data_IF_310093518566
#
_entry.id   IF_310093518566
#
_cell.length_a   1.000
_cell.length_b   1.000
_cell.length_c   1.000
_cell.angle_alpha   90.00
_cell.angle_beta   90.00
_cell.angle_gamma   90.00
#
_symmetry.space_group_name_H-M   'P 1'
#
loop_
_entity.id
_entity.type
_entity.pdbx_description
1 polymer ?
#
# COMPACT_ATOMS: atom_id res chain seq x y z
N UNK A 1 0.51 5.20 -50.38
CA UNK A 1 0.21 2.93 -50.54
C UNK A 1 1.55 2.52 -51.11
N UNK A 2 2.33 1.58 -50.08
CA UNK A 2 2.96 0.62 -50.33
C UNK A 2 2.45 -0.37 -50.03
N UNK A 3 2.39 -1.57 -50.71
CA UNK A 3 1.90 -3.29 -50.81
C UNK A 3 3.59 -3.67 -50.82
N UNK A 4 3.75 -4.58 -49.41
CA UNK A 4 4.82 -5.45 -49.43
C UNK A 4 4.04 -6.87 -48.79
N UNK A 5 4.16 -7.80 -49.44
CA UNK A 5 3.90 -9.33 -49.38
C UNK A 5 4.35 -9.91 -48.75
N UNK A 6 3.74 -10.77 -47.86
CA UNK A 6 4.06 -11.97 -47.09
C UNK A 6 5.57 -12.42 -47.18
N UNK A 7 5.50 -13.57 -46.40
CA UNK A 7 6.45 -14.72 -46.43
C UNK A 7 5.99 -15.31 -44.97
N UNK A 8 5.43 -16.85 -45.14
CA UNK A 8 4.95 -17.56 -44.14
C UNK A 8 6.57 -18.41 -44.21
N UNK A 9 6.55 -19.44 -42.89
CA UNK A 9 7.50 -20.37 -43.01
C UNK A 9 7.44 -20.93 -41.26
N UNK A 10 6.11 -22.06 -41.11
CA UNK A 10 6.38 -23.36 -40.92
C UNK A 10 7.29 -23.69 -39.70
N UNK A 11 6.60 -24.07 -38.47
CA UNK A 11 6.29 -25.50 -37.60
C UNK A 11 7.46 -26.03 -37.57
N UNK A 12 7.89 -26.53 -36.62
CA UNK A 12 8.58 -27.30 -36.17
C UNK A 12 8.18 -28.36 -35.12
N UNK A 13 7.52 -29.16 -34.83
CA UNK A 13 7.05 -30.34 -34.19
C UNK A 13 8.03 -31.15 -33.69
N UNK A 14 8.65 -31.55 -31.94
CA UNK A 14 9.51 -32.33 -31.50
C UNK A 14 8.70 -32.98 -30.42
N UNK A 15 8.09 -33.91 -30.47
CA UNK A 15 8.20 -35.23 -29.25
C UNK A 15 9.24 -35.63 -28.72
N UNK A 16 9.51 -35.81 -27.20
CA UNK A 16 10.21 -36.63 -26.86
C UNK A 16 9.64 -37.07 -25.45
N UNK A 17 8.99 -38.36 -25.59
CA UNK A 17 8.94 -39.35 -24.47
C UNK A 17 9.79 -39.35 -23.62
N UNK A 18 10.17 -39.78 -22.68
CA UNK A 18 11.20 -40.74 -22.06
C UNK A 18 10.73 -41.26 -21.04
N UNK A 19 10.15 -42.40 -20.50
CA UNK A 19 9.58 -43.35 -19.66
C UNK A 19 11.00 -43.88 -19.02
N UNK A 20 10.67 -44.12 -17.37
CA UNK A 20 11.27 -45.60 -16.83
C UNK A 20 12.18 -44.38 -15.68
N UNK A 21 11.76 -45.38 -14.04
CA UNK A 21 11.54 -46.51 -13.66
C UNK A 21 11.37 -45.90 -11.75
N UNK A 22 10.25 -46.94 -11.88
CA UNK A 22 10.22 -47.63 -10.00
C UNK A 22 11.04 -48.41 -9.73
N UNK A 23 11.65 -47.95 -8.02
CA UNK A 23 11.96 -48.66 -7.51
C UNK A 23 11.82 -47.57 -6.65
N UNK A 24 11.43 -48.71 -5.11
CA UNK A 24 11.80 -49.84 -4.53
C UNK A 24 11.88 -49.58 -3.17
N UNK A 25 10.72 -50.02 -2.24
CA UNK A 25 10.72 -49.58 -1.06
C UNK A 25 12.10 -50.56 0.28
N UNK A 26 12.15 -50.12 1.25
CA UNK A 26 12.38 -50.63 2.64
C UNK A 26 13.09 -49.99 3.40
N UNK A 27 12.89 -49.35 4.94
CA UNK A 27 13.34 -49.84 5.54
C UNK A 27 12.44 -49.05 7.41
N UNK A 28 12.61 -50.10 8.12
CA UNK A 28 11.59 -50.04 8.85
C UNK A 28 12.07 -49.06 9.91
N UNK A 29 11.10 -48.91 11.69
CA UNK A 29 11.27 -47.25 12.02
C UNK A 29 12.43 -47.52 13.37
N UNK A 30 13.03 -46.77 13.24
CA UNK A 30 13.64 -46.13 14.48
C UNK A 30 12.91 -44.51 15.63
N UNK A 31 12.38 -45.86 16.33
CA UNK A 31 11.83 -44.94 17.66
C UNK A 31 13.51 -44.39 18.01
N UNK A 32 13.14 -42.97 17.96
CA UNK A 32 14.23 -42.04 18.97
C UNK A 32 13.30 -40.99 19.48
N UNK A 33 13.68 -41.28 20.90
CA UNK A 33 13.43 -40.30 21.91
C UNK A 33 13.54 -38.89 22.30
N UNK A 34 12.02 -37.91 22.18
CA UNK A 34 12.01 -36.77 22.34
C UNK A 34 13.33 -35.92 23.07
N UNK A 35 13.47 -34.95 22.08
CA UNK A 35 14.43 -34.01 22.38
C UNK A 35 13.22 -32.99 21.97
N UNK A 36 12.41 -32.12 23.51
CA UNK A 36 11.95 -31.04 23.04
C UNK A 36 12.80 -29.79 22.00
N UNK A 37 12.46 -28.76 21.03
CA UNK A 37 13.40 -28.29 20.30
C UNK A 37 13.32 -26.99 21.51
N UNK A 38 14.45 -26.70 22.36
CA UNK A 38 15.16 -25.53 22.66
C UNK A 38 14.80 -24.84 21.51
N UNK A 39 13.72 -23.58 22.66
CA UNK A 39 13.56 -22.28 21.69
C UNK A 39 15.04 -21.64 21.54
N UNK A 40 15.56 -21.84 20.56
CA UNK A 40 16.87 -21.08 20.33
C UNK A 40 16.75 -19.29 20.26
N UNK A 41 17.36 -18.68 21.36
CA UNK A 41 17.41 -17.69 21.63
C UNK A 41 17.71 -16.88 20.44
N UNK A 42 16.82 -16.46 19.54
CA UNK A 42 17.53 -16.03 18.52
C UNK A 42 18.05 -14.50 18.95
N UNK A 43 19.37 -14.79 18.45
CA UNK A 43 20.36 -13.95 18.83
C UNK A 43 20.56 -12.15 19.06
N UNK A 44 19.95 -11.46 20.16
CA UNK A 44 19.85 -10.53 19.86
C UNK A 44 20.02 -9.28 19.75
N UNK A 45 21.20 -9.95 18.85
CA UNK A 45 22.23 -8.66 18.06
C UNK A 45 21.63 -7.87 17.22
N UNK A 46 21.50 -6.58 16.78
CA UNK A 46 20.83 -4.94 16.39
C UNK A 46 21.44 -5.88 14.77
N UNK A 47 20.28 -5.88 14.02
CA UNK A 47 21.13 -6.03 12.47
C UNK A 47 21.11 -4.50 12.12
N UNK A 48 22.04 -4.23 10.91
CA UNK A 48 22.69 -3.26 10.93
C UNK A 48 21.16 -2.21 10.18
N UNK A 49 19.72 -2.53 10.53
CA UNK A 49 18.69 -1.49 10.22
C UNK A 49 18.75 -0.76 11.78
N UNK A 50 18.59 -2.09 13.20
CA UNK A 50 18.32 -1.63 14.20
C UNK A 50 18.95 -0.50 14.89
N UNK A 51 19.97 0.08 14.42
CA UNK A 51 20.62 1.51 15.20
C UNK A 51 19.75 2.80 14.74
N UNK A 52 19.81 3.69 16.07
CA UNK A 52 19.44 4.44 15.65
C UNK A 52 19.73 5.45 14.50
N UNK A 53 18.72 6.51 13.81
CA UNK A 53 19.38 6.85 12.27
C UNK A 53 19.56 8.29 12.76
N UNK A 54 20.52 8.52 12.17
CA UNK A 54 20.89 10.37 11.97
C UNK A 54 19.59 10.65 11.18
N UNK A 55 19.62 12.26 11.63
CA UNK A 55 18.84 13.11 10.71
C UNK A 55 19.39 13.49 9.36
N UNK A 56 20.76 13.02 9.23
CA UNK A 56 21.29 12.94 8.26
C UNK A 56 21.62 12.15 7.23
N UNK A 57 21.42 10.89 8.01
CA UNK A 57 21.65 9.53 7.53
C UNK A 57 19.86 9.26 6.54
N UNK A 58 18.89 9.81 7.78
CA UNK A 58 17.33 9.46 6.89
C UNK A 58 17.78 10.41 5.57
N UNK A 59 17.80 11.48 6.02
CA UNK A 59 18.14 12.58 4.32
C UNK A 59 18.90 12.00 3.60
N UNK A 60 20.04 11.21 3.44
CA UNK A 60 20.55 10.85 2.57
C UNK A 60 19.85 9.37 2.10
N UNK A 61 19.48 8.57 2.75
CA UNK A 61 18.28 7.07 2.17
C UNK A 61 17.26 7.89 1.70
N UNK A 62 16.41 8.94 2.22
CA UNK A 62 15.28 9.17 1.27
C UNK A 62 15.99 9.82 0.31
N UNK A 63 17.14 10.64 -0.44
CA UNK A 63 17.31 11.18 -1.59
C UNK A 63 18.41 9.23 -1.86
N UNK A 64 18.55 8.73 -1.47
CA UNK A 64 18.98 7.19 -2.24
C UNK A 64 17.26 7.17 -2.92
N UNK A 65 15.96 6.79 -2.54
CA UNK A 65 15.07 6.17 -2.85
C UNK A 65 14.38 7.06 -4.13
N UNK A 66 14.43 8.71 -3.72
CA UNK A 66 14.35 9.25 -5.02
C UNK A 66 14.78 9.26 -6.25
N UNK A 67 16.30 9.25 -6.17
CA UNK A 67 17.21 8.97 -6.97
C UNK A 67 17.38 7.70 -8.08
N UNK A 68 16.63 7.00 -7.11
CA UNK A 68 16.49 5.69 -7.93
C UNK A 68 14.39 5.51 -8.58
N UNK A 69 14.07 6.23 -8.68
CA UNK A 69 12.73 7.31 -9.38
C UNK A 69 13.04 8.31 -10.24
N UNK A 70 14.27 8.61 -10.29
CA UNK A 70 14.31 9.81 -11.24
C UNK A 70 14.16 9.80 -12.52
N UNK A 71 14.25 8.38 -13.27
CA UNK A 71 14.02 8.31 -14.36
C UNK A 71 12.84 8.27 -14.60
N UNK A 72 11.50 7.66 -13.92
CA UNK A 72 9.92 7.70 -13.43
C UNK A 72 9.99 9.21 -13.85
N UNK A 73 10.19 9.77 -12.75
CA UNK A 73 9.76 11.51 -12.55
C UNK A 73 10.34 12.29 -14.17
N UNK A 74 11.26 11.82 -14.38
CA UNK A 74 11.80 12.53 -15.57
C UNK A 74 10.60 12.31 -17.00
N UNK A 75 10.09 10.82 -17.13
CA UNK A 75 9.33 10.28 -18.13
C UNK A 75 7.90 11.21 -17.93
N UNK A 76 7.63 11.90 -16.78
CA UNK A 76 6.64 13.23 -16.42
C UNK A 76 6.73 14.21 -16.33
N UNK A 77 8.08 14.25 -16.80
CA UNK A 77 8.50 16.20 -16.87
C UNK A 77 8.81 16.23 -15.55
N UNK A 78 8.90 15.42 -14.76
CA UNK A 78 8.97 16.12 -13.22
C UNK A 78 10.17 15.71 -12.41
N UNK A 79 10.79 16.28 -11.58
CA UNK A 79 11.72 16.09 -10.66
C UNK A 79 11.48 15.80 -8.94
N UNK A 80 12.59 14.61 -8.42
CA UNK A 80 12.02 14.61 -7.11
C UNK A 80 13.37 15.79 -6.16
N UNK A 81 12.60 16.35 -5.35
CA UNK A 81 13.62 16.92 -4.16
C UNK A 81 13.05 16.57 -2.72
N UNK A 82 14.46 16.46 -2.29
CA UNK A 82 14.25 16.01 -0.37
C UNK A 82 14.78 17.13 0.29
N UNK A 83 14.08 17.68 1.27
CA UNK A 83 14.07 18.75 2.06
C UNK A 83 13.65 18.50 3.52
N UNK A 84 14.29 18.66 4.50
CA UNK A 84 14.31 18.42 5.86
C UNK A 84 13.99 19.33 6.37
N UNK A 85 12.28 19.81 6.60
CA UNK A 85 11.77 21.15 7.55
C UNK A 85 10.30 20.48 7.46
N UNK A 86 10.25 21.88 8.51
CA UNK A 86 8.61 21.55 8.92
C UNK A 86 8.20 20.21 10.11
N UNK A 87 7.05 19.99 10.51
CA UNK A 87 6.59 19.07 11.50
C UNK A 87 5.96 17.69 11.00
N UNK A 88 5.82 17.92 9.46
CA UNK A 88 4.92 16.55 9.46
C UNK A 88 6.11 16.13 7.66
N UNK A 89 6.26 15.35 7.59
CA UNK A 89 6.58 13.60 6.79
C UNK A 89 5.35 13.66 5.71
N UNK A 90 5.62 14.33 4.68
CA UNK A 90 4.70 14.68 3.21
C UNK A 90 5.23 14.54 1.56
N UNK A 91 5.04 14.44 0.94
CA UNK A 91 5.00 14.83 -0.06
C UNK A 91 4.67 16.11 -1.07
N UNK A 92 5.14 17.36 -1.58
CA UNK A 92 4.58 18.21 -2.39
C UNK A 92 4.79 18.26 -3.62
N UNK A 93 3.39 18.54 -4.59
CA UNK A 93 3.63 18.00 -5.89
C UNK A 93 3.19 19.72 -6.16
N UNK A 94 4.68 20.22 -6.99
CA UNK A 94 4.35 21.46 -7.28
C UNK A 94 3.63 21.90 -8.46
N UNK A 95 3.08 23.10 -9.09
CA UNK A 95 2.53 23.57 -10.48
C UNK A 95 3.60 23.15 -11.61
N UNK A 96 5.15 23.63 -10.77
CA UNK A 96 6.63 23.66 -11.87
C UNK A 96 6.88 22.11 -12.18
N UNK A 97 6.12 21.04 -11.94
CA UNK A 97 6.31 19.55 -11.58
C UNK A 97 7.92 19.21 -10.53
N UNK A 98 7.83 19.89 -9.66
CA UNK A 98 8.84 20.02 -8.57
C UNK A 98 8.10 18.32 -7.63
N UNK A 99 8.24 17.96 -7.23
CA UNK A 99 7.76 16.54 -6.34
C UNK A 99 8.51 16.49 -5.18
N UNK A 100 8.75 17.25 -3.85
CA UNK A 100 8.98 17.83 -2.85
C UNK A 100 8.61 16.90 -1.48
N UNK A 101 10.02 16.13 -1.79
CA UNK A 101 9.67 14.99 -0.34
C UNK A 101 10.10 16.09 0.74
N UNK A 102 9.33 16.25 1.45
CA UNK A 102 9.35 16.99 3.51
C UNK A 102 9.58 16.07 4.12
N UNK A 103 10.83 15.99 4.90
CA UNK A 103 11.22 15.04 5.86
C UNK A 103 10.70 16.12 7.22
N UNK A 104 9.28 15.29 7.93
CA UNK A 104 8.98 16.70 9.35
C UNK A 104 10.12 15.83 10.24
N UNK A 105 9.99 16.73 11.74
CA UNK A 105 10.57 16.36 12.67
C UNK A 105 9.73 15.34 13.12
N UNK A 106 8.64 14.80 13.11
CA UNK A 106 7.89 13.50 13.55
C UNK A 106 8.11 12.09 13.23
N UNK A 107 9.01 12.31 12.06
CA UNK A 107 9.96 11.69 11.72
C UNK A 107 10.85 10.57 12.78
N UNK A 108 11.44 12.04 13.27
CA UNK A 108 12.75 11.56 14.26
C UNK A 108 12.16 11.51 15.69
N UNK A 109 11.69 9.80 16.11
CA UNK A 109 11.31 9.30 17.18
C UNK A 109 12.13 8.06 17.59
N UNK A 110 11.93 7.43 18.44
CA UNK A 110 12.42 6.47 19.03
C UNK A 110 11.81 5.21 18.17
N UNK A 111 12.50 3.69 17.49
CA UNK A 111 12.62 3.04 16.64
C UNK A 111 12.64 3.47 15.52
N UNK A 112 13.43 4.49 15.25
CA UNK A 112 13.01 4.67 13.99
C UNK A 112 14.79 3.99 13.14
N UNK A 113 14.39 2.74 12.02
CA UNK A 113 15.47 2.38 12.06
C UNK A 113 15.63 2.99 10.44
N UNK A 114 17.13 2.09 9.67
CA UNK A 114 17.48 2.38 8.49
C UNK A 114 16.19 1.99 7.27
N UNK A 115 16.14 0.51 8.07
CA UNK A 115 14.40 0.17 6.91
C UNK A 115 13.56 1.08 6.78
N UNK A 116 12.53 1.88 8.00
CA UNK A 116 12.07 2.35 8.44
C UNK A 116 12.22 3.76 7.46
N UNK A 117 13.44 4.10 7.63
CA UNK A 117 13.43 5.25 6.92
C UNK A 117 13.47 4.99 5.60
N UNK A 118 14.18 4.36 4.94
CA UNK A 118 13.75 3.83 3.64
C UNK A 118 12.26 3.34 2.91
N UNK A 119 11.54 2.48 3.81
CA UNK A 119 10.26 2.30 4.09
C UNK A 119 9.43 3.88 3.46
N UNK A 120 10.08 5.01 4.43
CA UNK A 120 8.83 6.23 4.31
C UNK A 120 9.54 6.53 3.33
N UNK A 121 10.25 6.62 3.20
CA UNK A 121 10.71 7.67 1.72
C UNK A 121 10.19 6.90 0.30
N UNK A 122 9.97 5.58 0.27
CA UNK A 122 9.13 4.92 -1.11
C UNK A 122 7.83 5.08 -0.57
N UNK A 123 7.36 5.18 0.86
CA UNK A 123 5.75 5.47 0.54
C UNK A 123 5.83 6.88 -0.12
N UNK A 124 6.69 8.08 0.23
CA UNK A 124 6.19 9.29 -0.06
C UNK A 124 6.60 9.25 -1.95
N UNK A 125 7.33 8.44 -2.43
CA UNK A 125 7.54 8.39 -4.05
C UNK A 125 6.38 7.55 -4.35
N UNK A 126 5.90 6.50 -3.85
CA UNK A 126 4.73 6.19 -3.90
C UNK A 126 3.27 7.38 -3.90
N UNK A 127 3.65 8.38 -3.69
CA UNK A 127 2.28 9.05 -3.91
C UNK A 127 2.57 9.89 -4.72
N UNK A 128 3.55 10.24 -4.91
CA UNK A 128 3.77 10.28 -7.11
C UNK A 128 3.04 9.50 -7.87
N UNK A 129 4.06 8.18 -7.64
CA UNK A 129 3.77 7.03 -8.65
C UNK A 129 3.37 5.61 -8.61
N UNK A 130 3.01 5.97 -7.58
CA UNK A 130 1.93 3.89 -7.02
C UNK A 130 0.85 4.57 -8.01
N UNK A 131 0.02 4.97 -8.24
CA UNK A 131 -0.73 5.42 -9.09
C UNK A 131 -2.50 5.18 -8.35
N UNK A 132 -3.38 4.30 -8.83
CA UNK A 132 -4.24 4.15 -8.50
C UNK A 132 -4.91 2.98 -6.76
N UNK A 133 -5.66 3.61 -6.45
CA UNK A 133 -6.72 4.57 -6.20
C UNK A 133 -5.62 6.07 -5.52
N UNK A 134 -6.11 7.36 -6.32
CA UNK A 134 -5.96 8.70 -5.87
C UNK A 134 -6.60 9.40 -4.78
N UNK A 135 -5.61 9.98 -4.09
CA UNK A 135 -6.60 10.87 -3.09
C UNK A 135 -7.48 11.67 -3.59
N UNK A 136 -8.71 12.11 -2.64
CA UNK A 136 -9.62 13.01 -3.24
C UNK A 136 -10.01 14.25 -2.34
N UNK A 137 -8.94 14.95 -2.51
CA UNK A 137 -8.79 16.24 -1.25
C UNK A 137 -8.76 17.67 -1.77
N UNK A 138 -9.39 18.60 -2.05
CA UNK A 138 -9.47 19.64 -2.65
C UNK A 138 -7.80 20.05 -3.13
N UNK A 139 -6.32 19.79 -2.41
CA UNK A 139 -5.57 20.03 -3.27
C UNK A 139 -5.32 19.10 -4.27
N UNK A 140 -5.93 17.77 -4.33
CA UNK A 140 -5.96 16.31 -5.86
C UNK A 140 -6.68 17.23 -6.64
N UNK A 141 -8.29 17.55 -5.83
CA UNK A 141 -8.71 18.20 -7.39
C UNK A 141 -8.01 19.40 -8.22
N UNK A 142 -7.32 20.13 -7.41
CA UNK A 142 -6.33 21.51 -8.01
C UNK A 142 -5.55 20.65 -9.06
N UNK A 143 -5.01 19.72 -8.81
CA UNK A 143 -3.47 18.84 -9.25
C UNK A 143 -4.64 18.37 -10.69
N UNK A 144 -6.12 18.18 -11.04
CA UNK A 144 -6.34 17.72 -12.49
C UNK A 144 -7.77 18.49 -12.64
N UNK A 145 -7.86 19.55 -11.87
CA UNK A 145 -8.98 20.65 -12.40
C UNK A 145 -8.38 21.45 -13.92
N UNK A 146 -9.20 21.05 -14.65
CA UNK A 146 -9.13 22.05 -16.11
C UNK A 146 -8.25 21.68 -17.15
N UNK A 147 -7.48 20.16 -16.92
CA UNK A 147 -6.57 19.46 -17.79
C UNK A 147 -7.19 18.67 -18.81
N UNK A 148 -7.45 18.86 -19.78
CA UNK A 148 -7.49 17.56 -21.09
C UNK A 148 -5.96 17.14 -21.04
N UNK A 149 -4.79 17.72 -20.35
CA UNK A 149 -3.47 17.37 -20.19
C UNK A 149 -2.86 17.28 -18.71
N UNK A 150 -2.54 16.66 -17.95
CA UNK A 150 -2.58 17.32 -16.86
C UNK A 150 -1.17 18.25 -16.56
N UNK A 151 -1.29 19.55 -15.96
CA UNK A 151 -0.21 20.43 -15.64
C UNK A 151 0.80 20.07 -14.81
N UNK A 152 0.17 18.79 -13.56
CA UNK A 152 1.26 18.21 -12.32
C UNK A 152 2.37 17.50 -12.89
N UNK A 153 1.69 16.67 -13.83
CA UNK A 153 2.59 15.60 -13.96
C UNK A 153 2.07 13.87 -13.56
N UNK A 154 1.57 14.19 -12.11
CA UNK A 154 0.68 12.96 -11.50
C UNK A 154 -0.52 13.75 -10.36
N UNK A 155 -0.88 12.55 -9.43
CA UNK A 155 -1.90 13.12 -8.33
C UNK A 155 -1.69 12.24 -7.76
N UNK A 156 -1.76 12.64 -6.05
CA UNK A 156 -1.43 11.94 -5.09
C UNK A 156 -2.36 10.52 -5.35
N UNK A 157 -1.57 9.35 -5.10
CA UNK A 157 -1.85 7.90 -4.72
C UNK A 157 -2.28 8.10 -2.86
N UNK A 158 -3.21 7.28 -2.73
CA UNK A 158 -3.72 7.00 -1.53
C UNK A 158 -2.82 6.69 -0.79
N UNK A 159 -3.44 6.85 0.63
CA UNK A 159 -2.26 5.87 1.80
C UNK A 159 -1.65 5.00 1.93
N UNK A 160 -2.91 4.03 1.74
CA UNK A 160 -3.09 2.73 1.73
C UNK A 160 -2.56 2.37 0.15
N UNK A 161 -2.61 3.20 -0.76
CA UNK A 161 -1.74 2.92 -2.28
C UNK A 161 -0.03 2.86 -2.25
N UNK A 162 0.09 4.22 -1.63
CA UNK A 162 1.75 3.92 -1.26
C UNK A 162 2.28 3.28 -0.56
N UNK A 163 1.62 2.80 0.91
CA UNK A 163 1.93 1.65 1.52
C UNK A 163 2.40 0.51 0.37
N UNK A 164 1.21 0.42 -0.20
CA UNK A 164 1.32 -1.11 -1.04
C UNK A 164 2.64 -0.93 -2.60
N UNK A 165 2.85 0.10 -2.94
CA UNK A 165 3.99 0.31 -3.80
C UNK A 165 5.15 0.54 -2.97
N UNK A 166 5.07 1.09 -1.81
CA UNK A 166 6.45 0.97 -1.09
C UNK A 166 7.23 -0.48 -1.11
N UNK A 167 6.40 -1.31 -0.35
CA UNK A 167 6.31 -2.49 -0.34
C UNK A 167 6.85 -3.59 -1.43
N UNK A 168 6.10 -3.51 -2.67
CA UNK A 168 5.65 -4.14 -3.30
C UNK A 168 7.14 -4.27 -4.55
N UNK A 169 6.86 -2.42 -4.93
CA UNK A 169 8.07 -1.84 -6.06
C UNK A 169 9.38 -1.36 -5.47
N UNK A 170 9.10 -0.37 -4.85
CA UNK A 170 9.97 0.42 -4.54
C UNK A 170 11.37 -0.32 -3.53
N UNK A 171 10.65 -0.56 -2.59
CA UNK A 171 11.60 -1.54 -1.74
C UNK A 171 12.09 -2.78 -2.12
N UNK A 172 11.24 -3.50 -3.47
CA UNK A 172 11.60 -4.92 -3.37
C UNK A 172 12.88 -4.34 -5.10
N UNK A 173 12.55 -3.37 -5.15
CA UNK A 173 14.09 -2.67 -6.29
C UNK A 173 14.99 -2.08 -5.65
N UNK A 174 14.99 -2.08 -4.14
CA UNK A 174 16.25 -1.05 -4.27
C UNK A 174 17.34 -1.94 -3.06
N UNK A 175 16.33 -3.28 -2.72
CA UNK A 175 16.80 -3.91 -1.76
C UNK A 175 16.86 -5.39 -2.50
N UNK A 176 16.43 -5.95 -3.60
CA UNK A 176 16.22 -7.03 -4.57
C UNK A 176 18.29 -7.52 -4.42
N UNK A 177 18.49 -7.44 -5.09
CA UNK A 177 20.12 -7.60 -5.07
C UNK A 177 21.22 -7.79 -3.39
N UNK A 178 20.03 -7.42 -2.02
CA UNK A 178 20.97 -7.11 -1.18
C UNK A 178 20.78 -8.43 0.10
N UNK A 179 20.97 -9.92 -0.48
CA UNK A 179 20.90 -10.89 -0.30
C UNK A 179 21.54 -11.26 0.52
N UNK A 180 22.76 -11.17 1.38
CA UNK A 180 23.07 -11.48 2.73
C UNK A 180 22.19 -10.62 3.38
N UNK A 181 22.18 -9.45 3.31
CA UNK A 181 21.25 -8.63 4.14
C UNK A 181 19.80 -9.63 4.65
N UNK A 182 19.51 -10.04 3.33
CA UNK A 182 17.50 -9.76 3.28
C UNK A 182 17.75 -11.08 4.57
N UNK A 183 18.56 -12.14 3.64
CA UNK A 183 18.78 -13.58 4.55
C UNK A 183 18.94 -13.62 5.97
N UNK A 184 19.10 -12.86 7.09
CA UNK A 184 19.41 -12.40 8.15
C UNK A 184 18.03 -12.20 8.97
N UNK A 185 17.01 -11.61 8.26
CA UNK A 185 15.48 -11.22 8.20
C UNK A 185 15.04 -12.94 8.54
N UNK A 186 15.95 -14.10 7.99
CA UNK A 186 14.33 -14.99 8.26
C UNK A 186 14.50 -15.81 9.49
N UNK A 187 15.23 -15.39 10.34
CA UNK A 187 14.98 -15.65 11.65
C UNK A 187 14.10 -14.46 12.69
N UNK A 188 13.52 -13.60 12.61
CA UNK A 188 12.84 -12.29 12.38
C UNK A 188 11.59 -12.60 12.25
N UNK A 189 11.36 -13.48 11.56
CA UNK A 189 9.72 -13.69 11.08
C UNK A 189 8.85 -14.42 11.71
N UNK A 190 7.42 -14.93 12.24
CA UNK A 190 7.04 -15.60 12.97
C UNK A 190 6.79 -17.25 12.08
N UNK A 191 7.15 -18.21 12.30
CA UNK A 191 6.48 -19.20 11.86
C UNK A 191 5.20 -19.08 10.34
N UNK A 192 4.04 -18.23 11.09
CA UNK A 192 2.62 -18.02 10.29
C UNK A 192 3.50 -17.00 9.31
N UNK A 193 4.04 -16.21 8.80
CA UNK A 193 4.35 -14.83 8.25
C UNK A 193 5.47 -15.68 7.70
N UNK A 194 6.44 -16.47 8.05
CA UNK A 194 7.30 -17.38 6.67
C UNK A 194 6.70 -17.96 5.89
N UNK A 195 5.52 -19.32 6.61
CA UNK A 195 4.57 -19.41 5.53
C UNK A 195 4.31 -18.93 4.45
N UNK A 196 3.52 -17.75 4.92
CA UNK A 196 2.77 -17.18 4.17
C UNK A 196 3.88 -16.59 2.40
N UNK A 197 5.16 -16.04 2.96
CA UNK A 197 5.87 -15.91 1.87
C UNK A 197 6.50 -17.02 1.26
N UNK A 198 6.72 -18.18 2.03
CA UNK A 198 6.81 -19.55 1.51
C UNK A 198 5.93 -19.92 0.43
N UNK A 199 4.82 -19.52 0.25
CA UNK A 199 3.69 -20.07 -0.19
C UNK A 199 3.47 -19.56 -1.62
N UNK A 200 4.13 -18.08 -1.96
CA UNK A 200 4.13 -17.16 -2.81
C UNK A 200 5.62 -17.38 -3.49
N UNK A 201 6.89 -17.24 -2.60
CA UNK A 201 7.47 -16.91 -3.64
C UNK A 201 8.77 -18.43 -3.54
N UNK A 202 9.14 -18.97 -5.05
CA UNK A 202 9.79 -20.02 -5.05
C UNK A 202 11.31 -20.09 -4.76
N UNK A 203 12.14 -18.93 -5.24
CA UNK A 203 13.37 -18.54 -4.77
C UNK A 203 13.82 -18.27 -3.20
N UNK A 204 15.08 -18.54 -2.69
CA UNK A 204 15.35 -18.44 -1.54
C UNK A 204 15.76 -16.36 -1.51
N UNK A 205 16.11 -15.81 -2.54
CA UNK A 205 16.28 -14.67 -2.71
C UNK A 205 15.09 -13.60 -2.17
N UNK A 206 13.94 -14.56 -2.91
CA UNK A 206 12.80 -13.51 -3.18
C UNK A 206 11.72 -13.88 -1.65
N UNK A 207 12.17 -15.08 -1.04
CA UNK A 207 11.52 -15.12 0.36
C UNK A 207 12.56 -14.33 1.18
N UNK A 208 13.38 -14.33 1.47
CA UNK A 208 14.44 -13.48 2.26
C UNK A 208 14.09 -12.16 1.87
N UNK A 209 14.34 -11.29 0.84
CA UNK A 209 13.02 -9.95 0.66
C UNK A 209 11.32 -9.85 1.08
N UNK A 210 10.98 -11.14 1.32
CA UNK A 210 9.79 -11.13 1.90
C UNK A 210 9.76 -11.07 3.37
N UNK A 211 10.70 -12.02 3.64
CA UNK A 211 10.90 -11.89 5.03
C UNK A 211 10.91 -10.63 5.85
N UNK A 212 12.60 -9.87 5.37
CA UNK A 212 12.39 -8.32 5.26
C UNK A 212 11.31 -7.56 5.33
N UNK A 213 10.63 -7.44 4.41
CA UNK A 213 9.41 -7.14 4.23
C UNK A 213 8.63 -7.00 5.34
N UNK A 214 8.27 -7.79 5.66
CA UNK A 214 7.33 -8.24 6.81
C UNK A 214 7.81 -7.89 8.21
N UNK A 215 9.03 -7.74 8.21
CA UNK A 215 9.70 -6.87 9.33
C UNK A 215 9.46 -5.65 9.27
N UNK A 216 9.66 -4.87 8.32
CA UNK A 216 9.64 -3.43 8.45
C UNK A 216 7.82 -3.17 8.59
N UNK A 217 6.53 -4.34 7.97
CA UNK A 217 5.64 -3.78 7.86
C UNK A 217 5.39 -4.12 9.42
N UNK A 218 5.77 -4.90 10.16
CA UNK A 218 5.93 -5.28 11.74
C UNK A 218 6.10 -3.84 12.86
N UNK A 219 7.66 -3.71 12.50
CA UNK A 219 8.56 -2.40 12.99
C UNK A 219 7.35 -1.23 12.73
N UNK A 220 6.81 -0.82 11.58
CA UNK A 220 6.06 0.20 10.82
C UNK A 220 4.99 0.15 12.06
N UNK A 221 4.41 -0.74 12.34
CA UNK A 221 2.66 -0.98 13.37
C UNK A 221 3.61 -0.75 14.60
N UNK A 222 4.26 -0.79 15.12
CA UNK A 222 4.90 -0.39 16.38
C UNK A 222 5.72 0.57 16.11
N UNK A 223 6.23 0.93 15.64
CA UNK A 223 6.81 2.76 15.43
C UNK A 223 4.99 3.53 15.32
N UNK A 224 4.14 2.99 14.68
CA UNK A 224 2.61 4.05 14.68
C UNK A 224 2.62 4.07 16.10
N UNK A 225 2.84 2.88 17.22
CA UNK A 225 2.66 3.69 18.81
C UNK A 225 1.18 3.38 18.90
N UNK A 226 0.74 2.76 18.57
CA UNK A 226 -1.13 2.96 19.34
C UNK A 226 -2.08 1.52 19.53
N UNK A 227 -1.89 0.49 18.64
CA UNK A 227 -2.16 -0.57 18.70
C UNK A 227 -1.63 -1.95 18.93
N UNK A 228 -1.58 -3.12 19.45
CA UNK A 228 -0.54 -4.34 18.56
C UNK A 228 -0.87 -4.80 17.25
N UNK A 229 -0.16 -4.15 16.68
CA UNK A 229 -0.09 -4.99 15.31
C UNK A 229 0.68 -6.17 14.69
N UNK A 230 0.53 -6.93 13.67
CA UNK A 230 1.22 -7.87 13.24
C UNK A 230 0.87 -8.56 11.74
N UNK A 231 2.22 -8.79 11.21
CA UNK A 231 1.31 -9.65 9.69
C UNK A 231 0.92 -11.25 10.28
N UNK A 232 1.01 -11.46 11.67
CA UNK A 232 0.07 -13.05 11.39
C UNK A 232 -1.08 -12.58 12.01
N UNK A 233 -2.02 -11.45 12.65
CA UNK A 233 -3.31 -11.27 12.58
C UNK A 233 -3.78 -10.14 11.88
N UNK A 234 -4.51 -10.48 10.55
CA UNK A 234 -4.32 -9.58 9.27
C UNK A 234 -6.17 -8.75 9.99
N UNK A 235 -6.02 -7.74 9.76
CA UNK A 235 -7.26 -7.06 9.82
C UNK A 235 -8.70 -7.75 8.81
N UNK A 236 -9.33 -8.27 9.85
CA UNK A 236 -11.01 -8.96 9.39
C UNK A 236 -11.75 -7.55 8.67
N UNK A 237 -11.61 -6.36 8.97
CA UNK A 237 -12.27 -5.42 8.65
C UNK A 237 -12.53 -5.42 6.71
N UNK A 238 -13.49 -5.29 6.71
CA UNK A 238 -14.28 -4.89 4.97
C UNK A 238 -14.68 -3.49 4.97
N UNK A 239 -14.10 -2.59 4.44
CA UNK A 239 -14.89 -1.33 4.52
C UNK A 239 -15.86 -1.11 3.06
N UNK A 240 -17.05 -0.92 3.12
CA UNK A 240 -17.85 -0.59 2.53
C UNK A 240 -17.07 0.74 1.09
N UNK A 241 -16.05 1.47 1.13
CA UNK A 241 -15.56 1.83 0.00
C UNK A 241 -13.83 1.79 0.02
N UNK A 242 -13.57 2.74 -0.84
CA UNK A 242 -11.78 2.72 -0.63
C UNK A 242 -11.76 3.54 -0.18
N UNK A 243 -11.11 3.61 1.25
CA UNK A 243 -10.61 4.73 2.15
C UNK A 243 -8.92 5.24 1.70
N UNK A 244 -8.96 6.71 1.33
CA UNK A 244 -8.14 7.00 -0.12
C UNK A 244 -7.16 8.08 1.46
N UNK A 245 -7.27 8.45 2.29
CA UNK A 245 -7.04 9.24 3.01
C UNK A 245 -6.14 9.28 4.58
N UNK A 246 -6.45 7.54 4.83
CA UNK A 246 -5.69 7.29 6.55
C UNK A 246 -6.67 6.18 6.39
N UNK A 247 -5.54 5.08 7.17
CA UNK A 247 -5.87 3.74 7.41
C UNK A 247 -5.57 3.51 8.82
N UNK A 248 -6.09 2.27 9.91
CA UNK A 248 -6.04 1.78 11.03
C UNK A 248 -4.25 1.22 10.85
N UNK A 249 -3.61 1.46 12.09
CA UNK A 249 -2.33 0.76 12.36
C UNK A 249 -2.27 -0.84 11.31
N UNK A 250 -2.62 -1.40 12.13
CA UNK A 250 -3.12 -3.02 11.40
C UNK A 250 -3.13 -2.98 10.13
N UNK A 251 -4.07 -2.50 9.42
CA UNK A 251 -4.54 -1.62 7.72
C UNK A 251 -3.51 -1.77 7.20
N UNK A 252 -2.55 -0.52 7.57
CA UNK A 252 -1.46 -0.47 7.16
C UNK A 252 0.02 -1.46 7.10
N UNK A 253 0.16 -2.16 8.55
CA UNK A 253 0.98 -3.67 8.36
C UNK A 253 0.19 -4.46 7.23
N UNK A 254 -1.03 -4.96 7.19
CA UNK A 254 -1.83 -5.58 6.51
C UNK A 254 -1.09 -5.44 4.71
N UNK A 255 -1.06 -4.36 4.67
CA UNK A 255 -0.99 -3.71 3.49
C UNK A 255 0.54 -3.50 2.79
N UNK A 256 1.21 -3.14 4.24
CA UNK A 256 2.70 -2.99 3.51
C UNK A 256 2.80 -4.85 3.05
N UNK A 257 2.67 -5.74 4.07
CA UNK A 257 2.76 -7.48 3.45
C UNK A 257 2.03 -8.18 2.70
N UNK A 258 1.07 -7.29 2.52
CA UNK A 258 0.22 -7.75 1.05
C UNK A 258 1.11 -7.14 -0.21
N UNK A 259 1.71 -6.08 -0.32
CA UNK A 259 2.50 -5.41 -1.38
C UNK A 259 4.12 -6.40 -1.32
N UNK A 260 4.61 -6.94 -0.30
CA UNK A 260 6.01 -7.98 0.16
C UNK A 260 5.46 -9.42 -0.84
N UNK A 261 4.02 -9.75 -0.58
CA UNK A 261 3.44 -10.81 -1.03
C UNK A 261 2.54 -10.84 -2.65
N UNK A 262 2.90 -9.66 -3.32
CA UNK A 262 2.68 -9.80 -4.62
C UNK A 262 4.25 -9.58 -5.74
N UNK A 263 3.30 -10.75 -6.55
CA UNK A 263 4.99 -10.85 -7.94
C UNK A 263 4.69 -9.65 -9.05
N UNK A 264 3.49 -9.21 -8.87
CA UNK A 264 3.00 -7.49 -10.27
C UNK A 264 4.60 -6.80 -9.73
N UNK A 265 5.07 -6.13 -10.77
CA UNK A 265 5.67 -4.83 -10.38
C UNK A 265 5.31 -4.10 -11.70
N UNK A 266 5.80 -2.86 -11.40
CA UNK A 266 5.37 -1.97 -12.52
C UNK A 266 6.54 -1.99 -14.01
N UNK A 267 6.37 -2.29 -14.63
CA UNK A 267 6.92 -2.79 -16.17
C UNK A 267 7.93 -1.50 -16.64
N UNK A 268 7.46 -0.39 -16.34
CA UNK A 268 7.85 0.85 -17.12
C UNK A 268 7.83 2.34 -16.17
N UNK A 269 7.99 3.27 -16.71
CA UNK A 269 7.52 4.19 -16.22
C UNK A 269 5.91 4.73 -15.90
N UNK A 270 4.82 4.14 -16.70
CA UNK A 270 3.91 4.80 -16.37
C UNK A 270 3.42 5.17 -15.38
N UNK A 271 2.34 5.82 -14.97
CA UNK A 271 1.73 5.75 -13.37
C UNK A 271 0.49 4.96 -13.72
N UNK A 272 -0.10 4.13 -12.49
CA UNK A 272 -1.20 2.99 -12.68
C UNK A 272 -2.20 3.95 -12.93
N UNK A 273 -2.91 3.44 -13.98
CA UNK A 273 -4.54 4.41 -13.68
C UNK A 273 -4.50 5.89 -14.20
N UNK A 274 -3.14 6.53 -14.47
CA UNK A 274 -2.93 8.14 -14.17
C UNK A 274 -3.35 8.32 -15.68
N UNK A 275 -4.57 7.95 -16.59
CA UNK A 275 -5.23 8.32 -17.89
C UNK A 275 -6.30 9.17 -17.91
N UNK A 276 -5.94 9.91 -19.10
CA UNK A 276 -6.56 11.29 -19.46
C UNK A 276 -7.93 10.37 -19.70
N UNK A 277 -9.08 11.63 -19.80
CA UNK A 277 -9.15 12.45 -19.03
C UNK A 277 -9.38 12.52 -17.64
N UNK A 278 -8.06 12.95 -16.80
CA UNK A 278 -7.75 13.31 -15.66
C UNK A 278 -8.88 13.80 -14.61
N UNK A 279 -9.86 14.34 -15.24
CA UNK A 279 -11.45 14.40 -14.37
C UNK A 279 -11.82 13.21 -13.75
N UNK A 280 -11.68 11.95 -14.30
CA UNK A 280 -12.37 10.58 -14.16
C UNK A 280 -11.07 10.22 -12.82
N UNK A 281 -10.34 10.61 -12.69
CA UNK A 281 -9.23 9.94 -11.46
C UNK A 281 -10.09 10.39 -9.91
N UNK A 282 -10.55 11.38 -9.84
CA UNK A 282 -10.80 11.70 -8.64
C UNK A 282 -12.40 10.96 -8.64
N UNK A 283 -12.72 10.13 -9.44
CA UNK A 283 -14.38 9.41 -9.23
C UNK A 283 -13.65 8.27 -9.15
N UNK A 284 -14.62 7.39 -8.40
CA UNK A 284 -14.26 6.05 -8.17
C UNK A 284 -15.00 5.53 -9.33
N UNK A 285 -14.35 4.90 -10.54
CA UNK A 285 -14.71 4.58 -11.40
C UNK A 285 -14.20 3.16 -11.91
N UNK A 286 -14.48 1.67 -12.03
CA UNK A 286 -13.72 0.32 -11.87
C UNK A 286 -12.84 0.75 -13.32
N UNK A 287 -13.23 1.72 -14.71
CA UNK A 287 -12.24 1.68 -15.35
C UNK A 287 -10.83 2.46 -15.10
N UNK A 288 -10.68 2.88 -14.52
CA UNK A 288 -9.44 3.47 -13.88
C UNK A 288 -8.67 2.16 -13.18
N UNK A 289 -9.51 1.86 -12.30
CA UNK A 289 -9.17 0.43 -11.37
C UNK A 289 -8.66 -0.49 -12.60
N UNK A 290 -9.13 -0.77 -13.90
CA UNK A 290 -8.58 -1.88 -14.63
C UNK A 290 -7.31 -0.96 -15.37
N UNK A 291 -7.43 -0.31 -16.05
CA UNK A 291 -6.42 0.29 -16.37
C UNK A 291 -5.07 0.53 -15.39
N UNK A 292 -4.82 0.16 -14.22
CA UNK A 292 -4.16 0.50 -12.89
C UNK A 292 -3.39 -1.15 -12.61
N UNK A 293 -4.28 -2.26 -13.64
CA UNK A 293 -4.18 -3.50 -13.09
C UNK A 293 -2.93 -4.40 -13.35
N UNK A 294 -2.47 -3.27 -14.44
CA UNK A 294 -0.97 -4.49 -14.90
C UNK A 294 0.07 -4.03 -13.50
N UNK A 295 -0.23 -3.01 -12.42
CA UNK A 295 0.77 -2.61 -11.80
C UNK A 295 0.29 -3.52 -10.73
N UNK A 296 -0.75 -4.01 -9.81
CA UNK A 296 -1.23 -4.67 -8.57
C UNK A 296 -1.46 -6.02 -8.94
N UNK A 297 -1.67 -6.87 -7.49
CA UNK A 297 -2.25 -8.02 -7.71
C UNK A 297 -3.44 -8.04 -7.26
N UNK A 298 -4.58 -8.40 -8.38
CA UNK A 298 -6.19 -8.07 -8.66
C UNK A 298 -6.45 -8.91 -7.17
N UNK A 299 -5.92 -9.94 -6.75
CA UNK A 299 -6.45 -11.28 -6.17
C UNK A 299 -5.24 -12.20 -5.39
N UNK A 300 -5.33 -13.05 -4.33
CA UNK A 300 -4.72 -13.76 -4.04
C UNK A 300 -3.56 -12.95 -2.78
N UNK A 301 -2.59 -13.22 -1.83
CA UNK A 301 -2.21 -13.30 -0.96
C UNK A 301 -1.43 -11.93 -1.10
N UNK A 302 -1.04 -11.34 -1.85
CA UNK A 302 -0.86 -10.11 -2.35
C UNK A 302 -1.89 -8.78 -2.65
N UNK A 303 -2.99 -9.34 -2.72
CA UNK A 303 -3.97 -8.39 -2.90
C UNK A 303 -4.23 -7.30 -1.99
N UNK A 304 -4.42 -6.14 -2.19
CA UNK A 304 -4.72 -4.83 -1.80
C UNK A 304 -5.74 -5.28 -0.49
N UNK A 305 -4.96 -5.09 0.98
CA UNK A 305 -6.37 -5.76 2.11
C UNK A 305 -7.88 -4.77 1.80
N UNK A 306 -8.70 -5.53 2.17
CA UNK A 306 -10.39 -4.96 2.23
C UNK A 306 -10.23 -4.15 3.00
N UNK A 307 -9.96 -3.69 4.38
CA UNK A 307 -9.75 -2.84 5.32
C UNK A 307 -9.41 -1.87 4.97
N UNK A 308 -9.02 -1.57 3.98
CA UNK A 308 -8.78 -0.21 2.97
C UNK A 308 -9.37 0.04 1.56
N UNK A 309 -8.66 -1.05 0.90
CA UNK A 309 -9.64 -1.02 -0.43
C UNK A 309 -10.65 -2.09 -0.62
N UNK A 310 -11.68 -1.50 -1.80
CA UNK A 310 -12.61 -2.10 -2.46
C UNK A 310 -12.05 -2.06 -3.68
N UNK A 311 -12.25 -3.40 -4.73
CA UNK A 311 -11.61 -3.72 -5.43
C UNK A 311 -13.41 -3.77 -6.70
N UNK A 312 -13.24 -3.17 -7.40
CA UNK A 312 -14.67 -3.07 -8.65
C UNK A 312 -15.46 -2.06 -7.99
N UNK A 313 -14.82 -0.84 -7.10
CA UNK A 313 -16.24 -0.13 -6.49
C UNK A 313 -16.83 0.89 -7.24
N UNK A 314 -18.14 0.99 -7.88
CA UNK A 314 -18.75 1.91 -8.29
C UNK A 314 -18.88 3.16 -7.29
N UNK A 315 -19.39 4.28 -7.91
CA UNK A 315 -19.97 5.27 -7.05
C UNK A 315 -21.02 5.04 -6.25
N UNK A 316 -21.50 5.10 -5.04
CA UNK A 316 -22.30 4.53 -4.08
C UNK A 316 -24.03 5.71 -4.69
N UNK A 317 -24.93 4.85 -4.74
CA UNK A 317 -25.86 6.06 -4.98
C UNK A 317 -26.47 6.25 -3.51
N UNK A 318 -26.57 8.01 -3.67
CA UNK A 318 -26.64 8.90 -2.72
C UNK A 318 -27.51 9.54 -2.90
N UNK A 319 -28.55 8.95 -3.30
CA UNK A 319 -30.05 9.66 -4.23
C UNK A 319 -31.07 9.88 -3.09
N UNK A 320 -30.93 9.04 -2.00
CA UNK A 320 -31.57 8.79 -0.78
C UNK A 320 -31.22 9.80 0.20
N UNK A 321 -30.20 10.18 0.20
CA UNK A 321 -29.16 11.08 1.15
C UNK A 321 -29.53 12.77 0.77
N UNK A 322 -29.74 13.95 1.62
CA UNK A 322 -29.37 15.16 0.98
C UNK A 322 -27.79 15.20 1.00
N UNK A 323 -27.23 16.31 -0.38
CA UNK A 323 -25.62 16.52 -0.02
C UNK A 323 -25.58 17.27 1.37
N UNK A 324 -26.06 17.89 2.23
CA UNK A 324 -25.83 18.56 3.64
C UNK A 324 -26.15 17.35 4.15
N UNK A 325 -26.40 16.18 4.25
CA UNK A 325 -26.14 15.01 4.76
C UNK A 325 -27.97 15.63 5.75
N UNK A 326 -28.71 14.48 6.78
CA UNK A 326 -29.44 14.15 7.81
C UNK A 326 -29.58 13.68 8.81
N UNK A 327 -30.70 13.70 9.27
CA UNK A 327 -30.65 13.03 10.59
C UNK A 327 -31.22 11.31 10.29
N UNK A 328 -30.47 10.09 10.96
CA UNK A 328 -30.52 8.98 11.04
C UNK A 328 -30.73 8.28 12.46
N UNK A 329 -30.87 7.03 12.62
CA UNK A 329 -31.27 6.21 13.63
C UNK A 329 -30.39 4.80 13.53
N UNK A 330 -29.65 4.71 14.16
CA UNK A 330 -28.85 3.48 14.16
C UNK A 330 -29.40 2.19 14.15
N UNK A 331 -29.20 1.05 14.04
CA UNK A 331 -29.47 -0.47 14.38
C UNK A 331 -29.97 -0.10 15.63
N UNK A 332 -29.38 0.17 16.61
CA UNK A 332 -29.73 -0.03 17.88
C UNK A 332 -30.40 1.23 18.66
N UNK A 333 -31.45 1.66 18.12
CA UNK A 333 -31.44 3.26 18.19
C UNK A 333 -31.04 4.02 18.88
N UNK A 334 -29.80 4.14 18.39
CA UNK A 334 -29.19 5.70 18.52
C UNK A 334 -29.74 7.08 17.36
N UNK A 335 -29.42 8.04 18.02
CA UNK A 335 -29.54 9.08 17.06
C UNK A 335 -28.31 9.69 16.24
N UNK A 336 -28.39 9.95 15.14
CA UNK A 336 -27.18 9.92 14.29
C UNK A 336 -26.84 11.50 13.59
N UNK A 337 -26.20 11.54 12.96
CA UNK A 337 -25.86 12.39 11.97
C UNK A 337 -25.89 11.50 10.57
N UNK A 338 -26.56 11.69 9.22
CA UNK A 338 -26.64 10.49 8.19
C UNK A 338 -25.97 11.52 7.45
N UNK A 339 -24.55 11.07 6.45
CA UNK A 339 -24.18 11.44 5.18
C UNK A 339 -23.83 10.51 4.34
N UNK A 340 -23.91 10.25 2.91
CA UNK A 340 -23.58 10.03 1.74
C UNK A 340 -22.61 10.58 1.16
N UNK A 341 -21.33 9.59 0.69
CA UNK A 341 -20.36 9.69 -0.09
C UNK A 341 -20.43 8.66 -1.19
N UNK A 342 -20.03 9.52 -2.53
CA UNK A 342 -20.12 8.53 -3.54
C UNK A 342 -19.00 7.54 -3.08
N UNK A 343 -17.77 7.38 -2.40
CA UNK A 343 -16.84 6.74 -2.08
C UNK A 343 -17.07 5.49 -1.16
N UNK A 344 -17.87 5.87 0.36
CA UNK A 344 -17.75 5.35 1.48
C UNK A 344 -19.19 5.20 1.52
N UNK A 345 -19.91 5.06 1.10
CA UNK A 345 -21.67 4.84 0.70
C UNK A 345 -22.13 5.43 2.21
N UNK A 346 -23.19 5.26 2.21
CA UNK A 346 -23.75 5.50 3.94
C UNK A 346 -22.81 5.75 4.70
N UNK A 347 -22.73 6.46 5.50
CA UNK A 347 -21.74 6.92 7.11
C UNK A 347 -22.70 7.25 7.91
N UNK A 348 -22.84 6.87 8.95
CA UNK A 348 -23.82 7.19 10.31
C UNK A 348 -22.14 7.48 11.47
N UNK A 349 -22.98 8.12 12.08
CA UNK A 349 -22.08 9.75 13.35
C UNK A 349 -22.58 9.08 14.15
N UNK A 350 -23.14 8.47 15.18
CA UNK A 350 -23.74 8.35 16.17
C UNK A 350 -23.64 8.82 17.12
N UNK A 351 -25.06 9.90 17.77
CA UNK A 351 -25.20 11.07 18.62
C UNK A 351 -24.30 10.56 20.05
N UNK A 352 -23.36 11.43 20.56
CA UNK A 352 -22.94 10.68 22.25
C UNK A 352 -24.31 10.56 23.19
N UNK A 353 -24.52 10.07 24.15
CA UNK A 353 -25.58 9.45 25.56
C UNK A 353 -26.14 10.82 25.66
N UNK A 354 -27.45 11.16 25.22
CA UNK A 354 -28.29 12.18 25.96
C UNK A 354 -28.18 13.11 24.59
N UNK A 355 -27.78 12.81 24.17
CA UNK A 355 -27.82 13.95 22.56
C UNK A 355 -28.97 13.48 21.42
N UNK A 356 -29.23 14.38 20.88
CA UNK A 356 -30.01 14.27 19.59
C UNK A 356 -29.52 14.67 18.39
N UNK A 357 -29.75 13.97 16.98
CA UNK A 357 -29.61 14.55 15.78
C UNK A 357 -30.42 15.77 15.43
N UNK A 358 -30.19 16.85 14.91
CA UNK A 358 -30.89 18.08 14.54
C UNK A 358 -30.18 18.35 13.43
N UNK A 359 -31.32 19.44 12.44
CA UNK A 359 -30.58 19.95 11.19
C UNK A 359 -30.73 21.41 12.29
N UNK A 360 -29.46 21.87 11.77
CA UNK A 360 -28.92 23.45 11.80
C UNK A 360 -29.92 24.30 11.38
N UNK A 361 -29.39 25.75 11.31
CA UNK A 361 -30.05 26.51 10.55
C UNK A 361 -29.64 26.48 8.90
N UNK A 362 -28.36 26.15 8.99
CA UNK A 362 -28.16 25.57 7.15
C UNK A 362 -28.17 24.38 6.76
N UNK A 363 -29.26 23.62 7.39
CA UNK A 363 -29.36 21.90 7.49
C UNK A 363 -28.65 21.22 7.34
N UNK A 364 -27.60 21.14 7.81
CA UNK A 364 -26.62 20.29 8.35
C UNK A 364 -27.00 19.58 9.39
N UNK A 365 -26.99 18.26 9.26
CA UNK A 365 -27.17 17.44 10.47
C UNK A 365 -26.20 17.04 11.93
N UNK A 366 -26.74 18.07 13.08
CA UNK A 366 -25.73 17.98 13.82
C UNK A 366 -26.09 17.21 15.44
N UNK A 367 -25.39 16.93 15.91
CA UNK A 367 -25.58 15.91 17.44
C UNK A 367 -25.53 17.26 18.48
N UNK A 368 -26.76 17.67 19.23
CA UNK A 368 -26.91 18.49 20.24
C UNK A 368 -27.73 17.90 21.21
N UNK A 369 -27.76 18.51 22.14
CA UNK A 369 -28.23 18.28 23.64
C UNK A 369 -29.80 18.89 23.28
N UNK A 370 -30.45 17.90 23.90
CA UNK A 370 -31.96 17.92 23.70
C UNK A 370 -32.61 19.14 24.20
N UNK A 371 -32.44 20.82 24.02
CA UNK A 371 -33.16 21.73 24.03
C UNK A 371 -34.78 21.08 24.43
N UNK A 372 -35.42 20.87 25.40
CA UNK A 372 -36.51 20.75 25.77
C UNK A 372 -37.04 21.72 26.52
#
# INVERSE_FOLDING_TARGET
>A
MVIVRMRNAATFLAVAMATSALMGCSSSPAEALGQDPEEAEASLMPLAGDEPVSEADVKLIVEGVAAAYAPEAQAHGAQFTVRVEGSMTRIDIAEDRTWNIIVGTDFFRAGLTRDLAAFIGCHEVGHALGGFPFKDGPPQRTQVAGLEEGQFGTVSSAEGQADYFASKDCLARIWGDDSEENSAYRTRVSAATKARCDGVWASDAERDLCYRLAVVANDFGVWLGRDPTSTDTPSTRVLPGTNVNGMAAQCRVDTIFAGALCPVRNPGTDIPGLVPPYARLVEIDPTVEADAAFAACAEGPGARPRCWFRPNSTPYDCSSVPETGDCAVTEEGVSAERFCSARMGIELFPCLEGTSCALDEDQFPVCGLDTN
#
